data_IF_146569608207
#
_entry.id   IF_146569608207
#
_cell.length_a   1.000
_cell.length_b   1.000
_cell.length_c   1.000
_cell.angle_alpha   90.00
_cell.angle_beta   90.00
_cell.angle_gamma   90.00
#
_symmetry.space_group_name_H-M   'P 1'
#
loop_
_entity.id
_entity.type
_entity.pdbx_description
1 polymer ?
#
# COMPACT_ATOMS: atom_id res chain seq x y z
N UNK A 1 -1.06 -8.48 8.13
CA UNK A 1 -1.36 -9.10 6.78
C UNK A 1 -0.19 -9.39 6.11
N UNK A 2 1.06 -9.11 6.16
CA UNK A 2 2.26 -9.26 5.42
C UNK A 2 2.52 -11.02 6.30
N UNK A 3 2.61 -11.24 7.60
CA UNK A 3 2.56 -12.71 7.89
C UNK A 3 1.83 -13.58 7.48
N UNK A 4 0.86 -13.16 7.45
CA UNK A 4 -0.13 -14.14 6.72
C UNK A 4 0.15 -14.50 5.50
N UNK A 5 0.49 -13.65 4.40
CA UNK A 5 0.87 -13.86 2.99
C UNK A 5 2.30 -14.16 3.35
N UNK A 6 2.76 -14.41 4.02
CA UNK A 6 4.39 -15.17 4.01
C UNK A 6 4.20 -16.87 5.06
N UNK A 7 3.12 -16.86 5.47
CA UNK A 7 3.39 -18.16 6.06
C UNK A 7 2.17 -18.82 4.92
N UNK A 8 1.00 -18.35 4.45
CA UNK A 8 0.35 -19.13 3.53
C UNK A 8 0.56 -19.18 2.41
N UNK A 9 0.68 -17.82 1.65
CA UNK A 9 1.19 -17.98 0.07
C UNK A 9 2.48 -18.18 -0.48
N UNK A 10 3.22 -17.21 0.00
CA UNK A 10 4.87 -17.49 0.05
C UNK A 10 4.89 -18.74 -0.18
N UNK A 11 5.20 -19.61 0.64
CA UNK A 11 5.53 -21.46 0.63
C UNK A 11 5.03 -22.09 -0.56
N UNK A 12 3.99 -21.91 -0.89
CA UNK A 12 2.98 -22.26 -2.18
C UNK A 12 3.18 -22.18 -3.29
N UNK A 13 3.88 -20.72 -3.48
CA UNK A 13 4.50 -19.76 -4.71
C UNK A 13 5.66 -20.62 -5.12
N UNK A 14 6.80 -20.26 -3.85
CA UNK A 14 8.65 -20.03 -4.14
C UNK A 14 8.86 -21.34 -5.27
N UNK A 15 8.12 -22.76 -5.39
CA UNK A 15 8.96 -23.78 -6.06
C UNK A 15 8.32 -23.29 -7.93
N UNK A 16 7.48 -22.25 -8.40
CA UNK A 16 6.76 -22.66 -9.49
C UNK A 16 7.58 -21.69 -10.23
N UNK A 17 8.50 -20.61 -9.96
CA UNK A 17 9.44 -20.03 -10.66
C UNK A 17 11.01 -20.76 -11.32
N UNK A 18 11.53 -21.74 -10.38
CA UNK A 18 12.14 -22.27 -10.39
C UNK A 18 11.77 -23.78 -11.75
N UNK A 19 10.37 -24.40 -11.30
CA UNK A 19 9.56 -25.30 -12.55
C UNK A 19 9.55 -24.50 -13.57
N UNK A 20 9.11 -23.35 -14.09
CA UNK A 20 9.04 -22.60 -15.01
C UNK A 20 10.02 -22.39 -15.57
N UNK A 21 11.30 -21.93 -15.18
CA UNK A 21 12.43 -21.85 -15.45
C UNK A 21 13.56 -23.48 -16.31
N UNK A 22 13.20 -24.61 -15.23
CA UNK A 22 13.44 -25.58 -15.94
C UNK A 22 12.60 -26.53 -17.31
N UNK A 23 11.49 -25.60 -17.27
CA UNK A 23 10.54 -26.17 -18.29
C UNK A 23 10.78 -24.99 -19.47
N UNK A 24 11.07 -23.93 -19.49
CA UNK A 24 11.73 -23.20 -20.47
C UNK A 24 13.19 -24.02 -21.09
N UNK A 25 13.81 -24.08 -20.46
CA UNK A 25 15.26 -24.68 -20.42
C UNK A 25 15.29 -25.99 -21.21
N UNK A 26 14.38 -27.00 -20.69
CA UNK A 26 13.96 -28.36 -21.66
C UNK A 26 13.35 -27.78 -23.22
N UNK A 27 12.28 -27.11 -22.91
CA UNK A 27 12.24 -26.30 -24.56
C UNK A 27 13.03 -25.87 -25.45
N UNK A 28 14.22 -25.06 -25.01
CA UNK A 28 15.38 -25.39 -25.65
C UNK A 28 15.85 -26.15 -25.87
N UNK A 29 16.24 -26.75 -25.02
CA UNK A 29 17.28 -28.15 -25.42
C UNK A 29 16.11 -28.85 -26.06
N UNK A 30 15.15 -28.83 -26.23
CA UNK A 30 14.05 -29.88 -27.32
C UNK A 30 14.82 -29.12 -28.51
N UNK A 31 14.16 -27.63 -28.62
CA UNK A 31 14.31 -27.17 -29.78
C UNK A 31 16.09 -27.21 -30.86
N UNK A 32 17.21 -27.43 -29.84
CA UNK A 32 18.53 -28.04 -30.24
C UNK A 32 18.64 -29.69 -30.75
N UNK A 33 18.35 -30.48 -29.75
CA UNK A 33 18.65 -31.78 -30.23
C UNK A 33 18.09 -32.66 -31.08
N UNK A 34 19.11 -33.37 -31.70
CA UNK A 34 18.22 -34.19 -33.20
C UNK A 34 18.37 -35.41 -32.81
N UNK A 35 18.73 -35.90 -31.09
CA UNK A 35 18.34 -37.38 -31.27
C UNK A 35 16.78 -37.36 -30.86
N UNK A 36 16.18 -38.13 -31.38
CA UNK A 36 14.80 -39.05 -31.05
C UNK A 36 14.47 -39.25 -29.73
N UNK A 37 15.17 -40.19 -29.25
CA UNK A 37 15.17 -40.46 -27.70
C UNK A 37 15.38 -39.54 -26.57
N UNK A 38 16.39 -38.66 -26.54
CA UNK A 38 16.23 -37.18 -26.07
C UNK A 38 15.45 -36.63 -26.43
N UNK A 39 14.33 -36.24 -27.25
CA UNK A 39 13.54 -35.62 -28.14
C UNK A 39 11.98 -35.91 -27.23
N UNK A 40 12.04 -37.65 -26.91
CA UNK A 40 11.05 -37.91 -26.15
C UNK A 40 11.29 -37.92 -24.45
N UNK A 41 12.39 -38.13 -23.44
CA UNK A 41 12.65 -37.35 -22.52
C UNK A 41 12.61 -36.23 -22.47
N UNK A 42 12.55 -35.42 -23.14
CA UNK A 42 12.53 -33.66 -22.93
C UNK A 42 10.81 -33.64 -22.78
N UNK A 43 10.02 -34.24 -23.39
CA UNK A 43 8.61 -33.39 -23.89
C UNK A 43 8.03 -34.38 -22.80
N UNK A 44 8.59 -35.29 -22.32
CA UNK A 44 7.89 -36.68 -21.28
C UNK A 44 8.29 -35.23 -20.06
N UNK A 45 9.48 -34.79 -19.69
CA UNK A 45 9.65 -33.81 -18.34
C UNK A 45 9.21 -32.68 -18.40
N UNK A 46 8.61 -31.68 -19.85
CA UNK A 46 7.95 -30.77 -19.93
C UNK A 46 6.61 -31.12 -19.65
N UNK A 47 5.60 -32.42 -20.10
CA UNK A 47 4.54 -32.64 -19.62
C UNK A 47 4.13 -32.57 -18.30
N UNK A 48 5.28 -33.78 -17.86
CA UNK A 48 5.14 -33.72 -16.06
C UNK A 48 5.15 -32.30 -15.33
N UNK A 49 6.05 -31.48 -15.62
CA UNK A 49 6.28 -30.29 -15.22
C UNK A 49 4.79 -29.24 -15.70
N UNK A 50 4.66 -29.27 -16.79
CA UNK A 50 3.47 -28.66 -17.13
C UNK A 50 2.14 -29.21 -16.09
N UNK A 51 1.78 -30.35 -16.22
CA UNK A 51 1.11 -31.30 -15.08
C UNK A 51 1.38 -30.98 -13.30
N UNK A 52 2.29 -30.52 -12.97
CA UNK A 52 2.05 -29.58 -11.60
C UNK A 52 1.87 -28.24 -11.46
N UNK A 53 2.45 -27.62 -12.67
CA UNK A 53 1.77 -26.48 -12.56
C UNK A 53 0.40 -26.45 -12.85
N UNK A 54 -0.39 -27.37 -13.84
CA UNK A 54 -1.72 -27.32 -13.85
C UNK A 54 -2.88 -27.41 -12.19
N UNK A 55 -2.00 -28.11 -11.15
CA UNK A 55 -2.33 -27.74 -9.84
C UNK A 55 -2.61 -27.24 -9.12
N UNK A 56 -3.20 -26.60 -9.87
CA UNK A 56 -4.32 -25.10 -9.59
C UNK A 56 -5.14 -25.01 -8.37
N UNK A 57 -5.68 -26.04 -8.12
CA UNK A 57 -6.98 -26.29 -7.32
C UNK A 57 -6.11 -25.82 -5.95
N UNK A 58 -5.12 -26.56 -5.47
CA UNK A 58 -4.35 -26.49 -4.33
C UNK A 58 -3.92 -24.87 -3.92
N UNK A 59 -3.38 -24.55 -5.22
CA UNK A 59 -2.59 -22.81 -5.01
C UNK A 59 -4.46 -21.99 -4.94
N UNK A 60 -4.93 -22.06 -5.94
CA UNK A 60 -6.17 -21.41 -5.70
C UNK A 60 -7.04 -21.64 -4.84
N UNK A 61 -7.35 -22.48 -4.02
CA UNK A 61 -7.41 -22.97 -2.60
C UNK A 61 -6.92 -21.80 -1.59
N UNK A 62 -5.93 -22.02 -1.70
CA UNK A 62 -5.07 -21.25 -0.81
C UNK A 62 -5.21 -19.63 -0.87
N UNK A 63 -4.82 -19.50 -2.26
CA UNK A 63 -5.46 -18.06 -2.50
C UNK A 63 -6.70 -16.98 -1.99
N UNK A 64 -7.67 -18.10 -2.65
CA UNK A 64 -9.38 -17.97 -2.12
C UNK A 64 -8.91 -17.97 -0.43
N UNK A 65 -8.48 -18.58 0.69
CA UNK A 65 -8.23 -18.88 1.70
C UNK A 65 -7.75 -17.46 2.65
N UNK A 66 -6.45 -16.91 1.50
CA UNK A 66 -5.95 -15.82 2.28
C UNK A 66 -6.81 -14.67 1.77
N UNK A 67 -7.50 -14.37 0.50
CA UNK A 67 -8.57 -13.37 -0.09
C UNK A 67 -9.45 -13.26 1.04
N UNK A 68 -10.08 -14.34 1.66
CA UNK A 68 -11.14 -14.58 2.12
C UNK A 68 -10.72 -13.76 3.55
N UNK A 69 -9.29 -14.70 4.19
CA UNK A 69 -9.14 -14.11 5.71
C UNK A 69 -8.83 -13.07 6.07
N UNK A 70 -8.41 -12.25 5.02
CA UNK A 70 -7.81 -10.81 4.38
C UNK A 70 -9.33 -9.88 4.55
N UNK A 71 -10.39 -10.24 3.70
CA UNK A 71 -11.79 -9.63 3.30
C UNK A 71 -12.46 -9.99 5.12
N UNK A 72 -12.24 -11.05 5.65
CA UNK A 72 -12.91 -10.57 7.38
C UNK A 72 -12.47 -9.53 8.00
N UNK A 73 -10.70 -9.74 7.81
CA UNK A 73 -9.86 -8.55 8.84
C UNK A 73 -10.62 -7.60 8.60
N UNK A 74 -10.64 -6.81 7.36
CA UNK A 74 -10.95 -5.94 6.77
C UNK A 74 -12.49 -5.99 7.27
N UNK A 75 -13.15 -6.46 6.93
CA UNK A 75 -14.92 -5.94 7.61
C UNK A 75 -14.78 -5.95 9.15
N UNK A 76 -14.41 -6.65 9.79
CA UNK A 76 -14.31 -6.65 11.17
C UNK A 76 -13.38 -5.04 11.63
N UNK A 77 -12.39 -4.50 10.72
CA UNK A 77 -11.91 -3.58 11.29
C UNK A 77 -12.61 -2.22 11.02
N UNK A 78 -13.12 -2.17 9.74
CA UNK A 78 -14.09 -0.99 8.93
C UNK A 78 -15.50 -1.39 9.78
N UNK A 79 -15.90 -2.66 10.41
CA UNK A 79 -17.28 -2.20 11.22
C UNK A 79 -16.67 -1.12 12.57
N UNK A 80 -15.60 -1.48 12.98
CA UNK A 80 -15.14 -1.03 14.08
C UNK A 80 -15.22 0.21 14.08
N UNK A 81 -14.38 0.89 13.38
CA UNK A 81 -14.14 2.39 12.72
C UNK A 81 -15.22 3.13 12.73
N UNK A 82 -16.46 2.17 11.59
CA UNK A 82 -17.75 3.06 11.70
C UNK A 82 -18.32 3.32 12.52
N UNK A 83 -18.52 2.31 13.29
CA UNK A 83 -19.42 2.01 15.01
C UNK A 83 -18.74 3.11 15.97
N UNK A 84 -18.06 3.03 15.88
CA UNK A 84 -17.24 4.51 16.71
C UNK A 84 -17.32 5.96 15.76
N UNK A 85 -17.16 5.96 14.67
CA UNK A 85 -17.61 7.11 14.09
C UNK A 85 -19.31 7.26 14.41
N UNK A 86 -20.03 6.87 14.11
CA UNK A 86 -21.59 6.64 14.30
C UNK A 86 -21.80 7.17 15.93
N UNK A 87 -20.97 6.50 16.88
CA UNK A 87 -21.18 7.02 17.85
C UNK A 87 -20.73 8.54 18.85
N UNK A 88 -19.89 8.48 17.77
CA UNK A 88 -19.28 10.17 18.29
C UNK A 88 -19.80 11.18 17.23
N UNK A 89 -20.24 10.74 16.60
CA UNK A 89 -21.40 11.75 15.19
C UNK A 89 -19.88 12.14 14.47
N UNK A 90 -18.96 11.78 14.08
CA UNK A 90 -17.68 12.35 13.73
C UNK A 90 -16.99 12.17 12.23
N UNK A 91 -16.87 13.43 11.86
CA UNK A 91 -16.77 13.31 10.50
C UNK A 91 -15.47 12.58 10.02
N UNK A 92 -15.33 11.37 9.26
CA UNK A 92 -14.26 10.43 8.97
C UNK A 92 -13.26 10.83 8.29
N UNK A 93 -12.13 11.62 8.37
CA UNK A 93 -10.98 11.32 7.15
C UNK A 93 -10.01 10.50 7.11
N UNK A 94 -9.82 10.12 6.12
CA UNK A 94 -8.63 9.76 5.29
C UNK A 94 -8.09 10.16 4.37
N UNK A 95 -6.94 9.06 3.73
CA UNK A 95 -5.60 9.63 2.90
C UNK A 95 -6.38 9.04 1.33
N UNK A 96 -6.18 9.84 0.60
CA UNK A 96 -6.75 9.10 -1.29
C UNK A 96 -5.27 8.58 -1.70
N UNK A 97 -5.73 7.10 -1.63
CA UNK A 97 -4.17 6.52 -1.75
C UNK A 97 -4.50 5.93 -2.95
N UNK A 98 -4.26 6.34 -4.00
CA UNK A 98 -4.66 5.52 -5.30
C UNK A 98 -2.42 5.03 -5.52
N UNK A 99 -2.86 3.37 -5.08
CA UNK A 99 -1.90 2.77 -4.83
C UNK A 99 -1.66 1.52 -5.99
N UNK A 100 -1.55 2.33 -7.67
CA UNK A 100 -2.05 1.27 -8.93
C UNK A 100 0.05 1.01 -9.11
N UNK A 101 0.93 2.07 -8.71
CA UNK A 101 2.35 2.00 -9.17
C UNK A 101 3.34 1.33 -8.43
N UNK A 102 3.87 0.21 -8.12
CA UNK A 102 4.70 -0.23 -7.31
C UNK A 102 6.01 -0.45 -8.03
N UNK A 103 7.18 0.18 -7.92
CA UNK A 103 8.26 0.25 -8.36
C UNK A 103 9.02 -0.09 -7.69
N UNK A 104 9.26 -1.56 -6.77
CA UNK A 104 10.06 -2.29 -5.70
C UNK A 104 10.79 -3.65 -6.13
N UNK A 105 10.37 -3.64 -7.93
CA UNK A 105 10.99 -5.38 -8.47
C UNK A 105 9.82 -6.28 -7.99
N UNK A 106 9.99 -7.00 -8.75
CA UNK A 106 8.59 -8.18 -9.40
C UNK A 106 8.01 -8.88 -7.90
N UNK A 107 9.19 -9.15 -7.30
CA UNK A 107 8.67 -9.96 -6.06
C UNK A 107 7.81 -9.00 -5.33
N UNK A 108 8.41 -7.90 -4.54
CA UNK A 108 8.03 -6.93 -3.76
C UNK A 108 6.36 -6.48 -4.63
N UNK A 109 6.64 -6.25 -5.97
CA UNK A 109 5.72 -5.62 -6.65
C UNK A 109 4.10 -6.31 -6.43
N UNK A 110 4.46 -8.08 -6.76
CA UNK A 110 3.29 -8.96 -6.45
C UNK A 110 2.85 -9.23 -4.92
N UNK A 111 3.56 -9.06 -4.41
CA UNK A 111 3.15 -9.12 -2.84
C UNK A 111 2.41 -7.53 -2.39
N UNK A 112 2.87 -6.51 -3.07
CA UNK A 112 2.53 -5.81 -2.62
C UNK A 112 0.65 -5.38 -3.40
N UNK A 113 0.60 -5.82 -4.61
CA UNK A 113 -0.59 -5.84 -5.14
C UNK A 113 -1.21 -6.32 -4.92
N UNK A 114 -1.46 -7.79 -3.79
CA UNK A 114 -2.21 -8.13 -3.07
C UNK A 114 -2.08 -7.47 -1.84
N UNK A 115 -1.84 -6.34 -1.67
CA UNK A 115 -2.12 -5.83 -0.57
C UNK A 115 -3.57 -5.30 -0.32
N UNK A 116 -4.20 -5.33 0.76
CA UNK A 116 -5.65 -5.34 1.03
C UNK A 116 -5.84 -3.48 1.48
N UNK A 117 -4.66 -2.41 1.34
CA UNK A 117 -5.24 -1.00 1.95
C UNK A 117 -6.03 -0.51 0.74
N UNK A 118 -5.67 -0.93 -0.40
CA UNK A 118 -6.59 -0.61 -1.44
C UNK A 118 -8.20 -0.96 -1.27
N UNK A 119 -8.39 -2.06 -1.05
CA UNK A 119 -9.55 -2.64 -0.58
C UNK A 119 -10.24 -2.22 0.46
N UNK A 120 -9.46 -1.76 1.66
CA UNK A 120 -9.61 -1.21 2.88
C UNK A 120 -10.24 0.31 2.81
N UNK A 121 -9.90 1.09 2.09
CA UNK A 121 -10.31 2.29 2.01
C UNK A 121 -11.70 2.25 1.24
N UNK A 122 -12.00 1.44 -0.11
CA UNK A 122 -13.08 1.23 -0.64
C UNK A 122 -13.79 1.22 0.03
N UNK A 123 -14.07 -0.30 0.93
CA UNK A 123 -14.58 -0.58 1.52
C UNK A 123 -15.24 0.26 2.79
N UNK A 124 -14.07 1.46 3.48
CA UNK A 124 -14.52 2.33 4.55
C UNK A 124 -15.13 3.35 3.82
N UNK A 125 -14.72 3.68 2.47
CA UNK A 125 -15.79 4.75 1.80
C UNK A 125 -17.31 4.25 1.88
N UNK A 126 -17.08 3.10 0.81
CA UNK A 126 -18.92 2.61 0.94
C UNK A 126 -19.51 1.95 1.66
N UNK A 127 -19.26 2.03 2.37
CA UNK A 127 -20.01 1.86 4.21
C UNK A 127 -19.95 3.21 5.21
N UNK A 128 -19.08 3.99 4.64
CA UNK A 128 -19.46 5.20 5.29
C UNK A 128 -20.86 6.22 4.42
N UNK A 129 -20.60 5.90 2.83
CA UNK A 129 -21.35 6.74 1.83
C UNK A 129 -22.80 6.01 2.97
N UNK A 130 -23.31 4.38 2.77
CA UNK A 130 -24.35 3.79 2.91
C UNK A 130 -25.44 3.85 3.99
N UNK A 131 -24.12 4.53 5.24
CA UNK A 131 -24.74 5.15 6.48
C UNK A 131 -25.22 6.86 6.53
N UNK A 132 -24.57 7.59 5.40
CA UNK A 132 -24.80 8.73 5.31
C UNK A 132 -23.98 9.54 6.35
N UNK A 133 -22.91 9.08 6.84
CA UNK A 133 -22.23 9.90 7.55
C UNK A 133 -20.86 10.58 6.87
N UNK A 134 -20.98 11.92 7.05
CA UNK A 134 -19.74 13.02 6.80
C UNK A 134 -18.05 12.27 6.49
N UNK A 135 -17.65 12.33 5.28
CA UNK A 135 -16.48 11.76 5.53
C UNK A 135 -15.44 12.99 3.94
N UNK A 136 -14.07 13.23 4.49
CA UNK A 136 -13.35 13.89 3.24
C UNK A 136 -12.07 13.15 3.46
N UNK A 137 -11.69 12.83 1.67
CA UNK A 137 -10.35 12.18 1.59
C UNK A 137 -9.45 13.40 1.12
N UNK A 138 -8.08 13.13 1.50
CA UNK A 138 -7.18 14.19 1.30
C UNK A 138 -5.99 13.93 0.56
N UNK A 139 -5.20 14.55 0.28
CA UNK A 139 -4.08 14.07 -0.40
C UNK A 139 -2.98 13.43 0.39
N UNK A 140 -2.06 12.40 0.25
CA UNK A 140 -1.55 11.65 1.15
C UNK A 140 -0.07 12.64 0.71
N UNK A 141 0.38 13.15 0.45
CA UNK A 141 1.51 13.47 -0.14
C UNK A 141 2.64 14.35 1.11
N UNK A 142 3.38 13.49 1.84
CA UNK A 142 4.54 14.22 2.97
C UNK A 142 3.65 14.00 4.69
N UNK A 143 2.44 13.66 4.30
CA UNK A 143 1.48 13.39 5.43
C UNK A 143 2.47 12.50 6.87
N UNK A 144 2.74 11.32 6.75
CA UNK A 144 3.61 10.78 7.35
C UNK A 144 5.41 11.14 7.38
N UNK A 145 5.79 12.35 7.02
CA UNK A 145 7.10 12.76 7.19
C UNK A 145 7.05 14.31 7.88
N UNK A 146 6.05 14.87 7.34
CA UNK A 146 5.75 16.31 7.86
C UNK A 146 5.61 16.16 9.61
N UNK A 147 6.12 17.18 10.50
CA UNK A 147 5.84 17.46 11.89
C UNK A 147 4.62 18.19 11.61
N UNK A 148 3.53 17.77 12.95
CA UNK A 148 2.79 18.35 12.92
C UNK A 148 2.62 19.64 13.97
N UNK A 149 3.58 19.42 14.43
CA UNK A 149 3.69 21.03 14.95
C UNK A 149 4.31 22.21 14.36
N UNK A 150 5.68 21.88 13.45
CA UNK A 150 6.05 22.83 12.72
C UNK A 150 6.25 22.40 11.48
N UNK A 151 5.22 21.98 10.74
CA UNK A 151 5.52 21.32 9.37
C UNK A 151 6.85 21.18 8.63
N UNK A 152 8.02 20.82 9.19
CA UNK A 152 9.19 20.24 8.81
C UNK A 152 8.87 19.02 8.39
N UNK A 153 8.92 18.90 6.49
CA UNK A 153 9.17 17.62 5.97
C UNK A 153 10.77 17.14 6.07
N UNK A 154 10.76 16.12 6.92
CA UNK A 154 11.95 15.27 6.45
C UNK A 154 11.77 13.48 6.64
N UNK A 155 12.66 13.01 6.15
CA UNK A 155 12.83 11.13 5.92
C UNK A 155 13.20 10.68 7.10
N UNK A 156 14.26 11.74 7.53
CA UNK A 156 14.33 11.12 8.71
C UNK A 156 13.80 11.70 9.97
N UNK A 157 12.50 11.96 9.87
CA UNK A 157 11.46 12.29 10.88
C UNK A 157 10.95 11.07 11.78
N UNK A 158 11.11 10.15 10.55
CA UNK A 158 10.05 9.08 10.91
C UNK A 158 11.39 8.16 10.81
N UNK A 159 11.22 7.00 11.95
CA UNK A 159 12.02 5.60 11.90
C UNK A 159 10.88 4.32 12.28
N UNK A 160 10.80 3.71 11.54
CA UNK A 160 9.79 2.69 11.65
C UNK A 160 8.22 3.27 12.38
N UNK A 161 7.79 2.75 13.78
CA UNK A 161 6.97 3.67 14.34
C UNK A 161 7.06 4.34 15.18
N UNK A 162 8.01 4.91 15.09
CA UNK A 162 8.43 6.38 15.90
C UNK A 162 8.86 7.64 15.09
N UNK A 163 8.39 8.48 15.10
CA UNK A 163 8.50 9.82 15.08
C UNK A 163 9.16 10.77 15.93
N UNK A 164 10.15 11.30 15.61
CA UNK A 164 10.86 12.48 16.45
C UNK A 164 11.19 13.71 15.04
N UNK A 165 10.40 14.70 15.17
CA UNK A 165 10.95 16.10 14.34
C UNK A 165 12.99 16.37 14.28
N UNK A 166 13.28 16.20 13.54
CA UNK A 166 14.25 16.92 13.44
C UNK A 166 15.09 18.43 13.56
N UNK A 167 13.87 19.32 13.84
CA UNK A 167 13.64 20.66 14.22
C UNK A 167 13.13 21.32 15.27
N UNK A 168 12.12 20.31 15.68
CA UNK A 168 11.34 20.80 16.90
C UNK A 168 11.75 19.89 18.15
N UNK A 169 12.28 18.86 17.30
CA UNK A 169 12.13 17.43 18.62
C UNK A 169 10.94 16.83 19.32
N UNK A 170 9.93 17.42 18.70
CA UNK A 170 8.73 17.01 19.27
C UNK A 170 8.69 14.96 18.05
N UNK A 171 8.23 14.37 19.70
CA UNK A 171 8.26 13.23 19.76
C UNK A 171 7.02 12.96 19.40
N UNK A 172 6.73 11.54 19.11
CA UNK A 172 5.14 11.05 18.85
C UNK A 172 5.12 9.65 18.39
N UNK A 173 4.39 8.69 18.66
CA UNK A 173 3.72 7.45 17.35
C UNK A 173 3.82 8.36 15.79
N UNK A 174 4.53 7.27 14.87
CA UNK A 174 4.32 7.89 13.32
C UNK A 174 3.17 7.67 12.69
N UNK A 175 2.16 6.54 13.65
CA UNK A 175 1.06 6.65 12.86
C UNK A 175 -0.21 7.75 13.43
N UNK A 176 -0.23 8.20 15.02
CA UNK A 176 -0.47 9.18 15.71
C UNK A 176 -0.19 11.08 14.89
N UNK A 177 1.03 11.08 14.78
CA UNK A 177 1.25 12.15 14.28
C UNK A 177 1.20 12.32 12.49
N UNK A 178 0.42 11.00 11.80
CA UNK A 178 -0.10 10.91 10.46
C UNK A 178 -1.48 11.46 10.47
N UNK A 179 -2.05 10.49 11.53
CA UNK A 179 -3.66 10.62 11.52
C UNK A 179 -3.33 12.17 12.09
N UNK A 180 -3.21 12.86 12.72
CA UNK A 180 -3.04 14.63 12.89
C UNK A 180 -2.64 15.10 11.98
N UNK A 181 -1.96 15.44 10.82
CA UNK A 181 -1.51 16.12 9.59
C UNK A 181 -2.85 15.32 9.11
N UNK A 182 -3.16 14.44 8.80
CA UNK A 182 -4.37 14.12 7.67
C UNK A 182 -5.47 15.21 8.15
N UNK A 183 -5.97 14.59 9.34
CA UNK A 183 -7.16 15.82 9.98
C UNK A 183 -7.01 17.53 9.85
N UNK A 184 -5.54 17.76 9.96
CA UNK A 184 -5.38 19.02 9.56
C UNK A 184 -5.26 19.22 8.73
N UNK A 185 -5.39 18.50 7.18
CA UNK A 185 -5.60 18.99 6.03
C UNK A 185 -6.82 18.93 5.43
N UNK A 186 -7.89 18.35 6.33
CA UNK A 186 -9.26 18.28 6.06
C UNK A 186 -9.75 19.60 5.64
N UNK A 187 -9.77 20.59 6.70
CA UNK A 187 -9.95 21.72 6.79
C UNK A 187 -8.95 22.85 6.37
N UNK A 188 -8.21 22.19 5.61
CA UNK A 188 -6.97 23.71 5.46
C UNK A 188 -7.55 23.96 3.78
N UNK A 189 -7.82 25.34 3.83
CA UNK A 189 -8.44 25.66 2.07
C UNK A 189 -7.11 26.16 1.20
N UNK A 190 -6.06 26.43 1.84
CA UNK A 190 -4.53 26.52 1.30
C UNK A 190 -4.52 24.88 0.69
N UNK A 191 -4.26 24.10 1.46
CA UNK A 191 -4.33 22.76 0.55
C UNK A 191 -5.14 22.47 0.12
N UNK A 192 -6.52 23.02 0.09
CA UNK A 192 -7.55 22.00 -0.81
C UNK A 192 -7.25 23.39 -2.21
N UNK A 193 -7.47 23.90 -1.86
CA UNK A 193 -6.68 25.12 -3.47
C UNK A 193 -6.04 24.68 -4.03
N UNK A 194 -4.80 24.05 -3.82
CA UNK A 194 -3.48 23.58 -4.43
C UNK A 194 -3.84 22.21 -4.73
N UNK A 195 -4.50 21.45 -4.28
CA UNK A 195 -5.07 19.95 -4.57
C UNK A 195 -6.01 19.92 -6.09
N UNK A 196 -7.22 21.13 -5.97
CA UNK A 196 -7.98 21.62 -6.89
C UNK A 196 -7.59 21.99 -8.39
N UNK A 197 -6.41 22.98 -8.12
CA UNK A 197 -5.36 23.29 -9.12
C UNK A 197 -4.49 22.74 -9.65
N UNK A 198 -4.23 21.42 -9.01
CA UNK A 198 -3.53 20.07 -9.34
C UNK A 198 -4.05 19.08 -9.85
N UNK A 199 -5.27 18.97 -9.87
CA UNK A 199 -6.15 17.82 -9.79
C UNK A 199 -5.14 16.67 -10.90
N UNK A 200 -5.09 16.95 -11.95
CA UNK A 200 -4.44 15.77 -12.50
C UNK A 200 -2.79 15.50 -12.53
N UNK A 201 -2.58 16.39 -12.10
CA UNK A 201 -0.75 16.43 -11.96
C UNK A 201 0.11 16.33 -10.79
N UNK A 202 0.32 14.70 -9.85
CA UNK A 202 0.55 14.86 -8.87
C UNK A 202 2.18 15.42 -8.37
N UNK A 203 2.89 15.37 -9.40
CA UNK A 203 4.24 16.02 -9.43
C UNK A 203 4.14 17.57 -9.39
N UNK A 204 3.64 18.19 -9.53
CA UNK A 204 3.30 19.67 -9.80
C UNK A 204 2.37 19.93 -8.21
N UNK A 205 1.34 19.25 -7.90
CA UNK A 205 0.61 19.40 -6.72
C UNK A 205 1.52 18.91 -5.63
N UNK A 206 2.44 17.73 -5.60
CA UNK A 206 3.03 17.08 -4.35
C UNK A 206 4.38 18.44 -4.28
N UNK A 207 4.98 18.96 -5.30
CA UNK A 207 6.15 20.11 -5.31
C UNK A 207 5.54 21.33 -4.57
N UNK A 208 4.20 21.86 -5.02
CA UNK A 208 3.46 23.02 -4.54
C UNK A 208 3.05 22.75 -2.99
N UNK A 209 2.45 21.45 -2.74
CA UNK A 209 1.85 21.33 -0.97
C UNK A 209 3.68 21.00 -0.25
N UNK A 210 4.94 20.39 -0.84
CA UNK A 210 5.99 20.97 -0.05
C UNK A 210 6.33 22.45 0.15
N UNK A 211 6.32 23.31 -1.20
CA UNK A 211 6.36 24.80 -1.00
C UNK A 211 5.77 24.99 0.65
N UNK A 212 4.48 24.92 0.20
CA UNK A 212 3.83 25.51 1.60
C UNK A 212 3.79 25.27 2.85
N UNK A 213 4.03 23.62 3.18
CA UNK A 213 5.04 23.24 4.46
C UNK A 213 6.26 23.84 4.87
N UNK A 214 6.87 24.32 3.88
CA UNK A 214 8.45 24.88 4.11
C UNK A 214 8.07 26.18 4.48
N UNK A 215 7.08 27.04 3.67
CA UNK A 215 6.36 28.31 4.37
C UNK A 215 5.97 28.07 5.70
N UNK A 216 5.29 27.29 6.17
CA UNK A 216 4.65 27.45 7.20
C UNK A 216 6.04 27.00 8.70
N UNK A 217 6.96 25.64 8.30
CA UNK A 217 7.90 25.35 9.19
C UNK A 217 8.96 27.00 9.29
N UNK A 218 8.95 27.48 8.27
CA UNK A 218 9.60 29.06 8.10
C UNK A 218 9.20 30.19 8.92
N UNK A 219 7.78 29.92 9.01
CA UNK A 219 6.91 30.94 9.77
C UNK A 219 7.01 31.01 10.77
N UNK A 220 6.69 29.12 11.67
CA UNK A 220 7.24 28.96 12.98
C UNK A 220 8.74 29.11 13.30
N UNK A 221 9.84 28.80 12.70
CA UNK A 221 10.84 29.00 13.16
C UNK A 221 11.24 30.97 13.33
N UNK A 222 9.92 31.62 12.79
CA UNK A 222 10.46 33.20 12.87
C UNK A 222 9.49 33.55 14.26
N UNK A 223 9.12 32.54 14.78
CA UNK A 223 8.16 32.85 15.84
C UNK A 223 8.74 32.98 17.34
N UNK A 224 8.83 33.84 18.05
CA UNK A 224 9.50 33.62 19.57
C UNK A 224 8.65 33.30 20.20
N UNK A 225 9.77 32.18 21.02
CA UNK A 225 9.29 31.12 22.09
C UNK A 225 8.66 31.73 22.95
N UNK A 226 7.80 31.69 23.06
CA UNK A 226 6.60 32.42 24.15
C UNK A 226 7.16 31.32 25.65
#
# INVERSE_FOLDING_TARGET
>A
MGKLYGELVEPKLSNRSSLRNKMREYQKRLKHSNNSFEKEQLRTKIFNIAKSLNGTKKKDKCLRRYAHEADLRVNMSVSSFVDEATRTNATCVYEDLDMMEFDRGKKSNKRDSMWVRGQLIKKVKSKLDWLGIPHISVDPAYTSKACSKCSNVDDKNRDGKSFVCTVCKHKDDADHNAAVNIELRAFDDEIKAIVDQYTYNPKKRHEALKKLLLKRHRSYMNTPAA
#
